data_IF_659971145815
#
_entry.id   IF_659971145815
#
_cell.length_a   1.000
_cell.length_b   1.000
_cell.length_c   1.000
_cell.angle_alpha   90.00
_cell.angle_beta   90.00
_cell.angle_gamma   90.00
#
_symmetry.space_group_name_H-M   'P 1'
#
loop_
_entity.id
_entity.type
_entity.pdbx_description
1 polymer ?
#
# COMPACT_ATOMS: atom_id res chain seq x y z
N UNK A 1 17.73 1.21 -7.82
CA UNK A 1 17.51 0.07 -8.51
C UNK A 1 16.16 0.20 -9.88
N UNK A 2 16.07 -0.96 -10.92
CA UNK A 2 14.52 -0.52 -10.97
C UNK A 2 13.73 -1.15 -10.13
N UNK A 3 12.32 -1.19 -9.68
CA UNK A 3 11.54 -2.10 -9.35
C UNK A 3 11.10 -2.97 -10.23
N UNK A 4 11.31 -4.48 -9.59
CA UNK A 4 11.08 -5.41 -10.41
C UNK A 4 9.41 -5.74 -10.20
N UNK A 5 9.03 -4.81 -11.18
CA UNK A 5 7.52 -5.36 -11.61
C UNK A 5 7.08 -6.46 -11.57
N UNK A 6 7.68 -7.07 -12.32
CA UNK A 6 7.08 -8.50 -12.43
C UNK A 6 6.67 -9.35 -11.15
N UNK A 7 7.85 -9.15 -10.45
CA UNK A 7 7.44 -9.94 -9.43
C UNK A 7 5.97 -9.30 -8.42
N UNK A 8 6.48 -7.59 -8.03
CA UNK A 8 5.28 -6.96 -7.51
C UNK A 8 3.89 -7.80 -8.14
N UNK A 9 3.53 -7.67 -9.49
CA UNK A 9 2.45 -7.64 -9.47
C UNK A 9 1.93 -9.05 -9.69
N UNK A 10 2.96 -10.37 -9.98
CA UNK A 10 2.97 -11.67 -9.12
C UNK A 10 2.40 -11.81 -8.48
N UNK A 11 3.31 -11.56 -7.34
CA UNK A 11 2.92 -11.65 -5.97
C UNK A 11 1.03 -10.58 -5.36
N UNK A 12 1.26 -9.60 -6.03
CA UNK A 12 0.16 -8.71 -5.61
C UNK A 12 -1.31 -9.89 -5.68
N UNK A 13 -1.11 -10.23 -7.67
CA UNK A 13 -2.46 -11.41 -8.10
C UNK A 13 -2.54 -12.79 -7.24
N UNK A 14 -1.21 -13.54 -6.59
CA UNK A 14 -1.07 -14.49 -5.20
C UNK A 14 -1.95 -13.98 -4.38
N UNK A 15 -1.61 -12.56 -3.76
CA UNK A 15 -2.52 -12.58 -2.43
C UNK A 15 -3.45 -12.14 -2.61
N UNK A 16 -4.17 -11.60 -3.97
CA UNK A 16 -5.53 -11.34 -3.77
C UNK A 16 -6.17 -12.13 -4.27
N UNK A 17 -5.59 -13.29 -5.07
CA UNK A 17 -6.86 -14.52 -6.12
C UNK A 17 -7.00 -15.56 -4.01
N UNK A 18 -5.65 -15.26 -3.44
CA UNK A 18 -5.96 -16.06 -2.48
C UNK A 18 -6.31 -15.62 -0.97
N UNK A 19 -6.66 -14.44 -1.15
CA UNK A 19 -7.91 -13.70 0.18
C UNK A 19 -8.56 -12.42 -0.85
N UNK A 20 -9.58 -12.63 -0.97
CA UNK A 20 -10.36 -11.34 -1.30
C UNK A 20 -10.44 -10.12 -0.29
N UNK A 21 -10.35 -10.81 1.09
CA UNK A 21 -10.75 -9.95 2.13
C UNK A 21 -8.79 -9.20 2.35
N UNK A 22 -7.87 -9.00 1.67
CA UNK A 22 -6.80 -8.29 1.89
C UNK A 22 -6.94 -6.88 2.28
N UNK A 23 -7.93 -5.92 1.44
CA UNK A 23 -7.90 -4.86 2.45
C UNK A 23 -8.57 -4.65 3.28
N UNK A 24 -9.73 -5.21 3.65
CA UNK A 24 -10.29 -5.23 4.60
C UNK A 24 -9.04 -5.76 6.05
N UNK A 25 -8.16 -6.77 5.54
CA UNK A 25 -7.37 -7.29 6.57
C UNK A 25 -6.19 -6.51 7.10
N UNK A 26 -5.61 -5.88 5.94
CA UNK A 26 -4.71 -4.42 6.11
C UNK A 26 -5.32 -3.77 6.93
N UNK A 27 -6.78 -2.85 7.13
CA UNK A 27 -6.83 -2.40 7.88
C UNK A 27 -6.78 -2.96 9.48
N UNK A 28 -7.36 -3.96 9.62
CA UNK A 28 -7.56 -4.76 10.76
C UNK A 28 -5.79 -4.71 11.02
N UNK A 29 -4.55 -5.10 10.52
CA UNK A 29 -3.53 -4.98 11.49
C UNK A 29 -3.22 -3.41 11.19
N UNK A 30 -3.28 -2.36 10.47
CA UNK A 30 -2.86 -1.06 10.58
C UNK A 30 -3.78 -0.35 12.39
N UNK A 31 -5.20 -1.10 12.30
CA UNK A 31 -5.80 -0.50 13.53
C UNK A 31 -5.48 -1.52 15.00
N UNK A 32 -5.08 -2.73 14.30
CA UNK A 32 -4.26 -3.01 15.67
C UNK A 32 -3.43 -3.34 16.29
N UNK A 33 -2.11 -2.50 15.06
CA UNK A 33 -1.01 -2.44 15.44
C UNK A 33 -0.50 -0.78 15.90
N UNK A 34 -1.35 -0.09 15.40
CA UNK A 34 -1.25 1.58 15.31
C UNK A 34 -2.71 1.67 15.85
N UNK A 35 -3.04 1.70 16.83
CA UNK A 35 -4.55 2.18 17.38
C UNK A 35 -4.58 3.99 16.98
N UNK A 36 -3.90 4.48 17.13
CA UNK A 36 -3.56 6.03 17.03
C UNK A 36 -3.65 6.59 15.38
N UNK A 37 -3.98 6.00 14.27
CA UNK A 37 -4.18 6.25 13.47
C UNK A 37 -5.47 6.08 13.00
N UNK A 38 -6.64 5.09 14.19
CA UNK A 38 -8.07 5.34 13.81
C UNK A 38 -8.43 6.58 13.37
N UNK A 39 -8.53 7.45 14.31
CA UNK A 39 -8.93 8.61 14.70
C UNK A 39 -8.92 9.70 12.76
N UNK A 40 -8.19 9.42 11.69
CA UNK A 40 -7.67 9.76 10.80
C UNK A 40 -8.97 8.84 9.63
N UNK A 41 -9.74 7.79 10.22
CA UNK A 41 -10.27 7.33 9.25
C UNK A 41 -12.05 7.48 9.72
N UNK A 42 -13.05 7.71 8.61
CA UNK A 42 -14.73 7.75 8.89
C UNK A 42 -14.64 6.07 8.98
N UNK A 43 -15.31 5.68 10.01
CA UNK A 43 -15.95 4.23 10.12
C UNK A 43 -17.03 3.93 9.46
N UNK A 44 -18.18 5.25 9.16
CA UNK A 44 -18.92 4.87 8.56
C UNK A 44 -18.87 4.49 7.07
N UNK A 45 -17.79 5.33 6.34
CA UNK A 45 -16.92 5.33 5.19
C UNK A 45 -15.77 4.01 4.75
N UNK A 46 -15.84 3.33 5.94
CA UNK A 46 -14.52 1.82 5.81
C UNK A 46 -15.04 1.09 4.49
N UNK A 47 -16.26 0.47 4.05
CA UNK A 47 -16.19 -0.22 2.56
C UNK A 47 -15.90 1.06 1.29
N UNK A 48 -15.63 2.13 1.44
CA UNK A 48 -14.99 3.35 0.20
C UNK A 48 -13.92 3.67 0.26
N UNK A 49 -13.67 3.49 1.27
CA UNK A 49 -12.23 3.11 1.93
C UNK A 49 -11.22 2.09 1.86
N UNK A 50 -11.88 1.36 1.54
CA UNK A 50 -11.26 -0.04 1.29
C UNK A 50 -11.37 -0.10 -0.41
N UNK A 51 -11.98 0.54 -1.08
CA UNK A 51 -12.39 0.43 -2.42
C UNK A 51 -10.97 1.46 -2.77
N UNK A 52 -11.08 2.68 -2.47
CA UNK A 52 -10.10 3.44 -2.84
C UNK A 52 -8.66 2.55 -2.62
N UNK A 53 -8.24 2.08 -1.68
CA UNK A 53 -6.79 1.92 -1.18
C UNK A 53 -6.91 0.45 -2.34
N UNK A 54 -7.43 -0.63 -2.74
CA UNK A 54 -7.60 -1.82 -3.47
C UNK A 54 -7.58 -0.73 -5.29
N UNK A 55 -8.11 0.43 -5.76
CA UNK A 55 -7.95 0.90 -6.38
C UNK A 55 -6.56 1.60 -6.95
N UNK A 56 -6.04 2.03 -5.97
CA UNK A 56 -4.79 2.84 -5.58
C UNK A 56 -3.59 2.02 -5.97
N UNK A 57 -3.78 0.53 -5.51
CA UNK A 57 -2.55 -0.54 -5.32
C UNK A 57 -2.46 -0.88 -6.92
N UNK A 58 -3.67 -1.30 -7.71
CA UNK A 58 -3.61 -1.54 -8.94
C UNK A 58 -3.48 -0.25 -9.69
N UNK A 59 -3.73 0.67 -9.81
CA UNK A 59 -3.49 1.49 -10.60
C UNK A 59 -1.44 2.19 -10.55
N UNK A 60 -1.25 1.65 -9.24
CA UNK A 60 0.41 2.20 -9.07
C UNK A 60 0.80 0.70 -9.82
N UNK A 61 0.46 -0.53 -9.94
CA UNK A 61 1.01 -1.70 -10.17
C UNK A 61 1.41 -1.38 -11.80
N UNK A 62 -0.04 -1.08 -12.37
CA UNK A 62 -0.36 -1.08 -13.86
C UNK A 62 0.29 0.05 -14.71
N UNK A 63 0.98 1.35 -13.80
CA UNK A 63 1.88 2.15 -14.19
C UNK A 63 3.12 2.77 -13.64
N UNK A 64 3.57 0.86 -12.58
CA UNK A 64 4.59 0.91 -12.24
C UNK A 64 6.13 1.47 -13.02
N UNK A 65 5.94 1.02 -14.21
CA UNK A 65 7.16 1.66 -15.33
C UNK A 65 6.82 3.22 -15.66
N UNK A 66 5.75 3.34 -15.47
CA UNK A 66 5.31 5.05 -15.83
C UNK A 66 5.89 5.96 -14.87
N UNK A 67 7.27 6.81 -14.93
CA UNK A 67 7.89 7.24 -14.19
C UNK A 67 7.02 8.91 -13.72
N UNK A 68 6.30 9.53 -15.37
CA UNK A 68 5.86 10.52 -14.85
C UNK A 68 4.61 10.63 -14.48
N UNK A 69 3.84 9.39 -14.57
CA UNK A 69 2.63 9.19 -14.36
C UNK A 69 2.67 8.73 -12.67
N UNK A 70 3.31 8.42 -12.01
CA UNK A 70 3.52 7.69 -10.82
C UNK A 70 4.00 9.44 -10.14
N UNK A 71 5.07 9.91 -10.21
CA UNK A 71 5.21 11.60 -10.24
C UNK A 71 4.37 12.42 -10.17
N UNK A 72 3.61 12.55 -10.80
CA UNK A 72 1.61 13.48 -10.80
C UNK A 72 0.89 12.61 -9.96
N UNK A 73 1.17 11.56 -9.98
CA UNK A 73 -0.41 10.97 -9.36
C UNK A 73 0.35 10.72 -7.66
N UNK A 74 0.88 9.95 -7.33
CA UNK A 74 1.52 10.24 -6.18
C UNK A 74 1.77 11.17 -5.35
N UNK A 75 2.74 12.11 -5.94
CA UNK A 75 2.71 13.67 -5.43
C UNK A 75 1.22 14.44 -5.25
N UNK A 76 0.13 14.31 -6.04
CA UNK A 76 -1.34 14.85 -5.94
C UNK A 76 -2.37 13.90 -4.50
N UNK A 77 -1.87 12.59 -4.71
CA UNK A 77 -2.03 11.70 -3.71
C UNK A 77 -1.44 12.40 -2.38
N UNK A 78 -0.01 12.18 -2.34
CA UNK A 78 0.71 13.18 -0.88
C UNK A 78 0.28 14.29 -0.60
N UNK A 79 -0.14 15.48 -1.61
CA UNK A 79 -0.85 16.79 -0.94
C UNK A 79 -2.31 15.95 -0.15
N UNK A 80 -2.92 15.48 -0.46
CA UNK A 80 -4.23 14.74 -0.26
C UNK A 80 -4.26 14.58 1.17
N UNK A 81 -2.76 13.65 1.61
CA UNK A 81 -2.77 12.99 2.65
C UNK A 81 -2.23 13.85 3.98
N UNK A 82 -1.13 15.12 3.49
CA UNK A 82 -1.05 15.90 4.51
C UNK A 82 -2.19 16.82 4.72
N UNK A 83 -3.35 17.10 3.97
CA UNK A 83 -4.90 17.71 4.10
C UNK A 83 -5.43 16.95 5.06
N UNK A 84 -5.37 15.66 5.26
CA UNK A 84 -5.79 14.12 6.18
C UNK A 84 -4.93 14.56 7.61
N UNK A 85 -4.25 15.24 7.72
CA UNK A 85 -3.21 15.36 8.68
C UNK A 85 -2.06 13.82 8.62
N UNK A 86 -2.12 13.22 7.81
CA UNK A 86 -1.32 11.93 7.92
C UNK A 86 0.42 12.83 7.94
N UNK A 87 1.12 12.00 8.65
CA UNK A 87 2.50 12.54 8.93
C UNK A 87 3.33 11.41 8.54
N UNK A 88 4.53 11.69 8.24
CA UNK A 88 5.89 10.91 7.62
C UNK A 88 5.77 10.13 8.44
N UNK A 89 6.09 9.82 9.97
CA UNK A 89 6.06 8.62 10.88
C UNK A 89 4.82 7.64 10.20
N UNK A 90 3.69 7.78 9.90
CA UNK A 90 2.77 7.14 9.80
C UNK A 90 3.23 6.36 8.38
N UNK A 91 3.61 6.65 7.65
CA UNK A 91 4.12 5.81 6.65
C UNK A 91 3.94 4.51 6.36
N UNK A 92 5.80 4.38 7.89
CA UNK A 92 6.20 3.04 7.61
C UNK A 92 5.41 1.82 8.24
N UNK A 93 4.68 2.61 8.67
CA UNK A 93 3.24 2.03 9.83
C UNK A 93 2.54 0.68 8.43
N UNK A 94 2.26 1.81 7.49
CA UNK A 94 1.44 1.57 6.61
C UNK A 94 1.54 0.19 5.38
N UNK A 95 3.13 0.91 5.43
CA UNK A 95 4.29 -0.48 4.64
C UNK A 95 3.94 -1.59 5.04
N UNK A 96 4.41 -1.73 6.36
CA UNK A 96 4.90 -3.12 6.88
C UNK A 96 2.87 -3.78 7.71
N UNK A 97 2.19 -3.08 7.51
CA UNK A 97 0.60 -3.65 7.19
C UNK A 97 0.26 -4.22 6.27
N UNK A 98 0.48 -3.66 5.50
CA UNK A 98 0.34 -4.23 3.73
C UNK A 98 1.29 -5.41 3.58
N UNK A 99 2.20 -5.22 3.76
CA UNK A 99 3.49 -6.29 3.59
C UNK A 99 3.02 -7.64 4.67
N UNK A 100 2.74 -7.07 5.84
CA UNK A 100 1.96 -8.31 6.49
C UNK A 100 0.69 -8.48 6.18
N UNK A 101 0.23 -8.37 5.54
CA UNK A 101 -1.29 -8.70 5.14
C UNK A 101 -1.23 -9.70 3.79
N UNK A 102 -0.24 -8.98 2.93
CA UNK A 102 0.09 -9.94 1.61
C UNK A 102 0.66 -11.09 2.12
N UNK A 103 1.99 -11.04 2.79
CA UNK A 103 2.25 -12.60 3.21
C UNK A 103 1.49 -13.97 3.61
N UNK A 104 0.50 -13.28 5.28
CA UNK A 104 -0.66 -13.70 5.52
C UNK A 104 -1.65 -14.18 4.44
N UNK A 105 -1.59 -13.53 3.39
CA UNK A 105 -2.53 -14.19 2.26
C UNK A 105 -1.56 -14.86 0.95
N UNK A 106 -0.64 -14.95 1.06
CA UNK A 106 0.48 -15.84 0.32
C UNK A 106 0.90 -16.67 0.85
N UNK A 107 0.89 -17.01 2.15
CA UNK A 107 0.82 -18.66 2.92
C UNK A 107 2.40 -18.33 2.82
N UNK A 108 2.55 -20.06 2.68
CA UNK A 108 4.00 -20.68 2.08
C UNK A 108 4.40 -20.15 0.32
N UNK A 109 3.55 -20.16 -0.29
CA UNK A 109 4.17 -19.47 -1.69
C UNK A 109 4.55 -17.97 -1.02
N UNK A 110 4.62 -17.28 -0.33
CA UNK A 110 5.05 -15.73 -0.23
C UNK A 110 6.84 -15.64 0.07
N UNK A 111 7.76 -15.27 -0.58
CA UNK A 111 9.05 -15.51 -0.51
C UNK A 111 9.11 -14.48 0.09
N UNK A 112 10.95 -14.10 0.98
CA UNK A 112 11.60 -12.97 1.07
C UNK A 112 11.70 -12.16 0.19
N UNK A 113 11.73 -12.52 -1.20
CA UNK A 113 12.50 -11.87 -2.33
C UNK A 113 10.82 -10.83 -2.51
N UNK A 114 9.68 -11.28 -2.13
CA UNK A 114 8.34 -10.51 -2.62
C UNK A 114 8.87 -9.10 -1.53
N UNK A 115 8.89 -9.74 -0.25
CA UNK A 115 8.94 -9.03 0.64
C UNK A 115 9.80 -7.48 0.62
N UNK A 116 11.12 -8.26 0.13
CA UNK A 116 12.01 -6.90 0.06
C UNK A 116 11.48 -6.26 -1.18
N UNK A 117 10.87 -6.81 -2.66
CA UNK A 117 10.42 -5.84 -3.45
C UNK A 117 9.32 -4.87 -3.12
N UNK A 118 8.51 -5.39 -2.41
CA UNK A 118 7.30 -4.58 -1.81
C UNK A 118 7.83 -3.53 -0.79
N UNK A 119 8.90 -4.23 0.04
CA UNK A 119 9.53 -2.76 0.98
C UNK A 119 10.01 -1.93 0.23
N UNK A 120 10.68 -2.49 -1.07
CA UNK A 120 11.40 -0.92 -1.89
C UNK A 120 10.37 -0.20 -2.79
N UNK A 121 9.26 -1.22 -3.26
CA UNK A 121 8.41 -0.19 -4.02
C UNK A 121 7.54 0.85 -3.02
N UNK A 122 7.03 0.46 -1.98
CA UNK A 122 6.35 0.66 -1.00
C UNK A 122 7.34 2.57 -0.39
N UNK A 123 8.59 2.50 -0.30
CA UNK A 123 9.49 3.55 0.22
C UNK A 123 9.87 4.12 -1.30
N UNK A 124 9.73 3.82 -2.40
CA UNK A 124 9.78 4.48 -3.32
C UNK A 124 8.65 5.17 -3.58
N UNK A 125 7.29 4.72 -3.48
CA UNK A 125 5.80 5.38 -3.54
C UNK A 125 5.88 6.79 -2.72
N UNK A 126 6.24 6.23 -1.12
CA UNK A 126 6.29 7.43 -0.27
C UNK A 126 7.08 8.50 -0.30
N UNK A 127 8.54 7.99 -1.14
CA UNK A 127 8.91 9.01 -1.46
C UNK A 127 8.64 10.19 -2.55
N UNK A 128 8.13 9.43 -3.45
CA UNK A 128 6.85 10.47 -4.41
C UNK A 128 5.81 11.15 -3.87
N UNK A 129 5.14 10.83 -2.57
CA UNK A 129 3.93 11.47 -2.10
C UNK A 129 5.00 12.47 -1.03
N UNK A 130 6.12 12.23 -0.64
CA UNK A 130 6.34 13.37 0.64
C UNK A 130 7.20 14.82 -1.14
N UNK A 131 7.50 13.87 -2.05
CA UNK A 131 8.09 14.88 -2.70
C UNK A 131 7.47 16.22 -3.12
N UNK A 132 7.76 17.51 -2.41
CA UNK A 132 7.19 18.87 -3.02
C UNK A 132 7.08 19.37 -4.07
#
# INVERSE_FOLDING_TARGET
>A
MALNAQLLRHSFQLATSRNPKLVPRFYALLFERYPQVQSLFDARRADEQHRRLGTALVAVLDHIEDAEWLKRELGAMGRRHDGYGVREEMYPWVGECLVAAMREAGGEDWTPEMTNAWTEAYGAIVSLMLAR
#
